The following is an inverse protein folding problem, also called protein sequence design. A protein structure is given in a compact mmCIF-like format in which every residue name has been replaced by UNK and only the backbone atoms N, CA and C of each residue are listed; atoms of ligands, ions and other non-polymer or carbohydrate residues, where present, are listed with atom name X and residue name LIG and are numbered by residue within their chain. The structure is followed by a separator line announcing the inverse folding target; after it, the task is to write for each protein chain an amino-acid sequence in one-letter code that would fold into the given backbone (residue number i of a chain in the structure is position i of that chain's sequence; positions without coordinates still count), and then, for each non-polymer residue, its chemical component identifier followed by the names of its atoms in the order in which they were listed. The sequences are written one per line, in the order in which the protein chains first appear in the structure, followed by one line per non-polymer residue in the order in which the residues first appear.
data_IF_043628958321
#
_entry.id   IF_043628958321
#
_cell.length_a   1.000
_cell.length_b   1.000
_cell.length_c   1.000
_cell.angle_alpha   90.00
_cell.angle_beta   90.00
_cell.angle_gamma   90.00
#
_symmetry.space_group_name_H-M   'P 1'
#
loop_
_entity.id
_entity.type
_entity.pdbx_description
1 polymer ?
#
# COMPACT_ATOMS: atom_id res chain seq x y z
N UNK A 1 -50.00 -49.09 -21.82
CA UNK A 1 -49.57 -50.01 -20.18
C UNK A 1 -48.40 -49.40 -20.31
N UNK A 2 -47.72 -48.87 -20.73
CA UNK A 2 -46.17 -48.09 -20.63
C UNK A 2 -45.76 -47.08 -19.87
N UNK A 3 -46.70 -45.90 -19.81
CA UNK A 3 -46.49 -44.99 -18.84
C UNK A 3 -46.74 -44.50 -17.58
N UNK A 4 -47.38 -45.71 -16.91
CA UNK A 4 -47.65 -45.78 -15.59
C UNK A 4 -46.36 -46.15 -14.78
N UNK A 5 -45.58 -46.55 -15.57
CA UNK A 5 -44.60 -47.14 -14.65
C UNK A 5 -42.94 -46.74 -14.22
N UNK A 6 -43.14 -45.22 -15.15
CA UNK A 6 -42.07 -44.39 -15.19
C UNK A 6 -42.20 -43.46 -13.96
N UNK A 7 -43.53 -43.25 -13.72
CA UNK A 7 -43.45 -42.21 -12.72
C UNK A 7 -43.01 -42.43 -11.18
N UNK A 8 -43.29 -43.98 -11.46
CA UNK A 8 -42.80 -44.57 -9.57
C UNK A 8 -41.45 -44.44 -9.41
N UNK A 9 -40.89 -44.86 -10.56
CA UNK A 9 -39.34 -44.67 -10.29
C UNK A 9 -38.97 -43.24 -9.96
N UNK A 10 -39.45 -42.53 -10.21
CA UNK A 10 -38.94 -41.24 -9.78
C UNK A 10 -39.43 -40.40 -8.43
N UNK A 11 -40.25 -41.06 -8.19
CA UNK A 11 -40.57 -41.18 -6.53
C UNK A 11 -40.01 -41.50 -5.54
N UNK A 12 -39.14 -42.54 -5.98
CA UNK A 12 -38.40 -43.61 -4.83
C UNK A 12 -36.90 -43.21 -4.51
N UNK A 13 -36.59 -42.32 -5.59
CA UNK A 13 -35.05 -41.29 -5.03
C UNK A 13 -35.23 -40.14 -4.84
N UNK A 14 -36.66 -39.21 -4.22
CA UNK A 14 -36.35 -38.58 -3.14
C UNK A 14 -36.14 -38.72 -1.74
N UNK A 15 -36.59 -39.71 -1.50
CA UNK A 15 -36.56 -40.63 -0.02
C UNK A 15 -35.17 -41.00 0.55
N UNK A 16 -34.13 -41.12 0.01
CA UNK A 16 -33.16 -41.68 0.29
C UNK A 16 -32.11 -40.88 0.90
N UNK A 17 -32.52 -39.65 1.90
CA UNK A 17 -31.30 -38.74 2.30
C UNK A 17 -31.67 -37.76 3.20
N UNK A 18 -32.28 -38.83 4.37
CA UNK A 18 -32.54 -38.32 5.54
C UNK A 18 -32.23 -39.54 6.61
N UNK A 19 -30.71 -39.76 6.73
CA UNK A 19 -30.37 -39.99 8.23
C UNK A 19 -28.61 -39.83 8.60
N UNK A 20 -28.46 -39.59 9.81
CA UNK A 20 -27.45 -39.01 10.40
C UNK A 20 -26.71 -37.60 10.46
N UNK A 21 -27.30 -37.00 11.30
CA UNK A 21 -27.32 -35.97 11.90
C UNK A 21 -26.61 -36.71 13.78
N UNK A 22 -25.45 -36.80 13.98
CA UNK A 22 -24.96 -36.55 15.51
C UNK A 22 -25.12 -35.01 15.84
N UNK A 23 -25.75 -35.46 16.67
CA UNK A 23 -26.40 -33.58 18.05
C UNK A 23 -24.59 -34.03 18.73
N UNK A 24 -23.70 -33.50 18.81
CA UNK A 24 -22.21 -32.99 19.34
C UNK A 24 -22.41 -31.82 19.92
N UNK A 25 -23.36 -31.80 20.81
CA UNK A 25 -23.26 -30.31 22.03
C UNK A 25 -22.09 -30.41 22.73
N UNK A 26 -20.92 -29.78 22.22
CA UNK A 26 -20.11 -29.77 22.94
C UNK A 26 -19.23 -27.97 22.68
N UNK A 27 -19.00 -27.44 24.12
CA UNK A 27 -19.13 -26.33 24.58
C UNK A 27 -18.14 -25.76 23.32
N UNK A 28 -18.49 -23.84 23.29
CA UNK A 28 -17.39 -23.33 22.65
C UNK A 28 -16.75 -22.63 23.75
N UNK A 29 -15.54 -23.63 24.20
CA UNK A 29 -14.65 -22.55 24.84
C UNK A 29 -13.48 -21.91 23.90
N UNK A 30 -13.94 -21.00 24.02
CA UNK A 30 -13.11 -19.38 23.28
C UNK A 30 -11.55 -19.36 24.42
N UNK A 31 -10.57 -19.29 23.85
CA UNK A 31 -9.76 -19.08 24.52
C UNK A 31 -9.17 -18.03 24.96
N UNK A 32 -10.43 -17.26 26.27
CA UNK A 32 -9.84 -16.31 26.42
C UNK A 32 -7.90 -16.08 26.76
N UNK A 33 -7.84 -14.71 25.72
CA UNK A 33 -6.35 -14.76 25.79
C UNK A 33 -5.93 -14.02 27.30
N UNK A 34 -5.91 -14.83 28.37
CA UNK A 34 -5.50 -14.30 29.45
C UNK A 34 -4.50 -13.47 29.53
N UNK A 35 -4.66 -12.01 29.74
CA UNK A 35 -3.70 -10.97 30.47
C UNK A 35 -2.68 -11.83 31.72
N UNK A 36 -1.98 -12.30 31.53
CA UNK A 36 -0.49 -12.64 32.28
C UNK A 36 0.48 -11.44 32.01
N UNK A 37 0.02 -9.97 32.61
CA UNK A 37 1.08 -9.20 32.83
C UNK A 37 1.32 -9.26 34.18
N UNK A 38 2.26 -10.00 34.53
CA UNK A 38 3.24 -10.61 35.93
C UNK A 38 3.52 -8.76 36.02
N UNK A 39 2.87 -8.30 37.30
CA UNK A 39 2.83 -7.02 38.14
C UNK A 39 4.64 -7.49 39.19
N UNK A 40 5.77 -6.70 38.09
CA UNK A 40 6.63 -6.23 39.65
C UNK A 40 6.42 -5.41 40.23
N UNK A 41 5.62 -5.74 41.70
CA UNK A 41 6.13 -4.47 42.60
C UNK A 41 7.39 -3.79 43.41
N UNK A 42 8.06 -2.83 42.42
CA UNK A 42 9.36 -2.25 43.32
C UNK A 42 10.08 -0.93 42.40
N UNK A 43 9.86 0.08 42.22
CA UNK A 43 11.07 0.48 41.44
C UNK A 43 10.27 2.31 41.03
N UNK A 44 10.65 2.94 41.96
CA UNK A 44 9.50 4.39 41.26
C UNK A 44 10.69 5.07 40.47
N UNK A 45 9.50 6.16 39.72
CA UNK A 45 9.84 7.36 38.87
C UNK A 45 8.92 7.67 38.08
N UNK A 46 8.29 9.01 38.51
CA UNK A 46 7.35 9.66 37.97
C UNK A 46 7.95 10.23 36.29
N UNK A 47 7.38 9.26 35.48
CA UNK A 47 7.48 10.63 33.91
C UNK A 47 8.08 9.20 32.52
N UNK A 48 7.52 8.03 32.58
CA UNK A 48 7.47 8.00 30.93
C UNK A 48 6.26 7.22 30.65
N UNK A 49 4.98 7.92 30.89
CA UNK A 49 3.46 7.08 30.15
C UNK A 49 3.49 6.83 29.19
N UNK A 50 3.22 5.48 29.22
CA UNK A 50 2.32 4.35 27.99
C UNK A 50 3.10 4.31 26.67
N UNK A 51 4.23 4.68 26.12
CA UNK A 51 4.23 4.75 24.37
C UNK A 51 5.26 3.53 24.19
N UNK A 52 4.89 2.41 23.78
CA UNK A 52 6.11 1.67 23.19
C UNK A 52 6.78 2.18 22.74
N UNK A 53 8.37 1.65 23.44
CA UNK A 53 9.84 2.26 22.81
C UNK A 53 9.72 2.57 21.12
N UNK A 54 9.59 1.14 20.19
CA UNK A 54 9.51 1.04 18.93
C UNK A 54 8.89 2.89 18.73
N UNK A 55 7.66 3.30 19.04
CA UNK A 55 6.74 4.18 18.62
C UNK A 55 7.46 5.53 18.93
N UNK A 56 8.27 5.51 20.14
CA UNK A 56 9.23 6.66 20.63
C UNK A 56 10.41 6.75 19.23
N UNK A 57 10.78 5.82 19.25
CA UNK A 57 12.22 5.87 18.14
C UNK A 57 11.51 6.43 16.64
N UNK A 58 11.07 5.37 16.28
CA UNK A 58 10.30 5.77 15.24
C UNK A 58 9.28 7.31 15.33
N UNK A 59 9.10 8.20 16.22
CA UNK A 59 8.69 9.15 16.34
C UNK A 59 10.17 10.42 16.03
N UNK A 60 10.88 10.13 17.02
CA UNK A 60 12.44 10.67 17.26
C UNK A 60 13.27 10.66 15.56
N UNK A 61 12.90 9.43 14.96
CA UNK A 61 13.55 9.73 13.68
C UNK A 61 12.56 10.39 12.64
N UNK A 62 11.55 10.52 12.68
CA UNK A 62 11.20 11.19 11.71
C UNK A 62 11.14 12.83 12.64
N UNK A 63 11.23 13.42 13.29
CA UNK A 63 11.51 14.11 13.69
C UNK A 63 12.77 14.85 13.34
N UNK A 64 13.78 14.09 13.15
CA UNK A 64 15.03 14.11 12.73
C UNK A 64 15.52 14.46 11.32
N UNK A 65 14.16 13.64 10.90
CA UNK A 65 14.47 13.85 9.41
C UNK A 65 14.16 14.76 8.18
N UNK A 66 14.21 14.67 7.16
CA UNK A 66 14.37 15.18 5.79
C UNK A 66 12.89 15.27 5.34
N UNK A 67 12.77 16.40 5.17
CA UNK A 67 11.27 16.59 4.98
C UNK A 67 11.61 18.05 3.49
N UNK A 68 10.59 17.21 2.62
CA UNK A 68 10.55 17.71 0.89
C UNK A 68 9.26 18.46 0.90
N UNK A 69 9.35 19.75 0.37
CA UNK A 69 8.22 20.25 0.15
C UNK A 69 7.81 20.29 -1.32
N UNK A 70 6.73 19.71 -1.30
CA UNK A 70 6.03 19.46 -2.86
C UNK A 70 4.23 20.05 -2.56
N UNK A 71 4.13 20.37 -3.71
CA UNK A 71 2.46 20.98 -4.10
C UNK A 71 2.30 21.58 -2.50
N UNK A 72 3.31 22.56 -1.97
CA UNK A 72 2.80 23.36 -0.60
C UNK A 72 2.32 23.04 0.24
N UNK A 73 3.13 21.20 0.13
CA UNK A 73 3.05 20.26 1.70
C UNK A 73 4.36 20.04 1.85
N UNK A 74 4.99 19.56 2.93
CA UNK A 74 6.51 19.28 3.13
C UNK A 74 5.46 17.68 3.88
N UNK A 75 6.34 16.78 3.30
CA UNK A 75 6.58 15.19 3.25
C UNK A 75 7.86 14.61 3.51
N UNK A 76 7.87 13.83 4.96
CA UNK A 76 9.06 13.06 5.21
C UNK A 76 9.71 11.97 3.89
N UNK A 77 10.94 11.54 4.18
CA UNK A 77 11.13 10.32 3.13
C UNK A 77 10.37 9.19 3.92
N UNK A 78 10.30 8.05 2.83
CA UNK A 78 9.38 6.51 3.01
C UNK A 78 10.26 6.27 3.83
N UNK A 79 11.59 6.31 3.37
CA UNK A 79 12.79 5.25 4.81
C UNK A 79 12.48 5.97 6.33
N UNK A 80 12.56 7.16 6.37
CA UNK A 80 12.63 7.73 7.49
C UNK A 80 11.00 7.66 8.33
N UNK A 81 9.99 6.83 7.48
CA UNK A 81 8.77 6.90 8.32
C UNK A 81 8.93 5.39 8.83
N UNK A 82 9.40 4.60 7.77
CA UNK A 82 9.92 3.30 8.23
C UNK A 82 8.31 2.45 8.73
N UNK A 83 8.79 1.76 9.32
CA UNK A 83 8.26 1.03 10.87
C UNK A 83 7.15 1.59 11.39
N UNK A 84 7.24 3.11 11.40
CA UNK A 84 6.46 4.38 11.92
C UNK A 84 4.97 4.10 11.57
N UNK A 85 4.74 3.74 10.22
CA UNK A 85 3.49 3.43 9.68
C UNK A 85 2.34 2.61 9.69
N UNK A 86 3.10 1.27 10.10
CA UNK A 86 2.29 0.10 11.00
C UNK A 86 2.08 0.44 12.41
N UNK A 87 3.01 0.97 13.35
CA UNK A 87 2.81 1.35 14.48
C UNK A 87 1.59 2.17 14.92
N UNK A 88 1.48 3.45 13.77
CA UNK A 88 0.19 3.54 13.87
C UNK A 88 -0.63 3.71 13.11
N UNK A 89 -1.96 3.60 14.13
CA UNK A 89 -3.57 3.79 13.28
C UNK A 89 -3.77 4.37 12.23
N UNK A 90 -3.92 3.32 11.10
CA UNK A 90 -4.94 4.01 9.85
C UNK A 90 -6.08 4.79 9.63
N UNK A 91 -6.96 4.50 10.92
CA UNK A 91 -7.86 6.05 11.39
C UNK A 91 -7.49 6.89 12.95
N UNK A 92 -6.89 7.93 11.98
CA UNK A 92 -6.98 8.91 13.33
C UNK A 92 -7.66 9.64 13.30
N UNK A 93 -8.88 9.40 14.38
CA UNK A 93 -10.16 10.10 14.77
C UNK A 93 -10.04 11.80 14.56
N UNK A 94 -8.94 11.98 15.00
CA UNK A 94 -8.54 13.47 15.59
C UNK A 94 -7.91 14.42 14.20
N UNK A 95 -7.44 13.32 12.93
CA UNK A 95 -7.25 13.91 11.61
C UNK A 95 -8.14 14.00 10.26
N UNK A 96 -8.76 15.02 10.24
CA UNK A 96 -9.47 14.86 8.73
C UNK A 96 -8.64 14.09 7.79
N UNK A 97 -8.70 13.16 7.49
CA UNK A 97 -7.87 12.34 6.14
C UNK A 97 -8.40 13.50 5.02
N UNK A 98 -6.94 13.87 4.39
CA UNK A 98 -7.24 14.52 3.01
C UNK A 98 -8.37 14.00 2.37
N UNK A 99 -9.02 14.68 1.11
CA UNK A 99 -9.78 14.41 0.22
C UNK A 99 -9.27 13.15 -0.72
N UNK A 100 -7.80 13.49 -1.24
CA UNK A 100 -7.19 12.54 -1.71
C UNK A 100 -6.91 10.84 -0.65
N UNK A 101 -6.65 11.09 -0.14
CA UNK A 101 -6.56 9.99 0.80
C UNK A 101 -7.87 9.34 0.93
N UNK A 102 -8.92 9.96 1.29
CA UNK A 102 -10.33 9.50 1.00
C UNK A 102 -10.50 8.55 0.11
N UNK A 103 -10.26 9.33 -1.35
CA UNK A 103 -10.48 8.48 -2.51
C UNK A 103 -9.73 7.41 -2.74
N UNK A 104 -8.47 7.87 -2.64
CA UNK A 104 -7.60 5.91 -2.29
C UNK A 104 -8.33 5.25 -1.94
N UNK A 105 -8.37 5.12 -0.92
CA UNK A 105 -9.37 3.92 0.31
C UNK A 105 -10.35 3.83 -0.40
N UNK A 106 -11.13 4.51 -0.77
CA UNK A 106 -12.00 4.23 -1.40
C UNK A 106 -12.53 3.49 -2.76
N UNK A 107 -11.15 3.80 -3.70
CA UNK A 107 -10.49 2.93 -5.14
C UNK A 107 -10.50 1.46 -4.90
N UNK A 108 -9.46 1.64 -3.60
CA UNK A 108 -9.01 0.40 -3.15
C UNK A 108 -10.01 -0.89 -2.72
N UNK A 109 -10.93 -0.13 -1.72
CA UNK A 109 -12.37 -1.02 -1.52
C UNK A 109 -13.47 -1.42 -3.06
N UNK A 110 -13.12 -0.76 -3.45
CA UNK A 110 -14.09 -0.65 -5.21
C UNK A 110 -13.28 -1.64 -5.67
N UNK A 111 -12.02 -1.48 -5.96
CA UNK A 111 -11.25 -2.60 -6.43
C UNK A 111 -11.35 -3.82 -5.82
N UNK A 112 -11.24 -4.21 -4.37
CA UNK A 112 -11.63 -4.96 -3.29
C UNK A 112 -12.63 -5.71 -3.69
N UNK A 113 -14.25 -5.22 -3.88
CA UNK A 113 -15.43 -5.56 -3.70
C UNK A 113 -14.97 -6.22 -5.25
N UNK A 114 -14.89 -5.42 -6.15
CA UNK A 114 -14.85 -5.86 -7.99
C UNK A 114 -14.13 -7.42 -7.79
N UNK A 115 -12.94 -7.68 -6.76
CA UNK A 115 -12.03 -8.85 -6.90
C UNK A 115 -13.08 -10.23 -6.22
N UNK A 116 -13.82 -10.03 -5.28
CA UNK A 116 -14.27 -10.50 -4.27
C UNK A 116 -15.86 -11.12 -5.26
N UNK A 117 -16.33 -10.56 -6.24
CA UNK A 117 -17.64 -10.64 -7.02
C UNK A 117 -16.44 -11.54 -8.10
N UNK A 118 -15.66 -11.04 -9.18
CA UNK A 118 -14.87 -11.51 -9.85
C UNK A 118 -13.55 -12.01 -9.64
N UNK A 119 -13.15 -13.09 -9.15
CA UNK A 119 -11.49 -13.46 -9.53
C UNK A 119 -11.08 -13.80 -10.53
N UNK A 120 -9.54 -13.87 -11.06
CA UNK A 120 -9.35 -13.90 -12.48
C UNK A 120 -8.51 -15.51 -12.34
N UNK A 121 -9.03 -16.41 -13.52
CA UNK A 121 -8.77 -17.71 -13.69
C UNK A 121 -7.41 -18.31 -13.84
N UNK A 122 -7.15 -19.02 -12.40
CA UNK A 122 -6.40 -19.58 -11.89
C UNK A 122 -5.78 -18.87 -10.85
N UNK A 123 -6.68 -17.65 -10.00
CA UNK A 123 -6.16 -16.89 -8.69
C UNK A 123 -5.81 -17.65 -7.74
N UNK A 124 -6.94 -18.76 -7.33
CA UNK A 124 -6.80 -19.84 -6.31
C UNK A 124 -5.88 -20.64 -6.57
N UNK A 125 -5.18 -20.90 -7.33
CA UNK A 125 -3.58 -21.36 -7.77
C UNK A 125 -2.61 -20.21 -7.21
N UNK A 126 -2.65 -19.04 -7.44
CA UNK A 126 -1.21 -18.12 -7.14
C UNK A 126 -1.62 -18.43 -5.35
N UNK A 127 -2.94 -17.62 -4.92
CA UNK A 127 -2.96 -17.84 -3.53
C UNK A 127 -2.41 -19.17 -2.87
N UNK A 128 -2.92 -20.49 -3.10
CA UNK A 128 -2.64 -21.93 -2.67
C UNK A 128 -0.81 -21.85 -2.68
N UNK A 129 -0.17 -21.86 -3.90
CA UNK A 129 1.52 -21.58 -3.88
C UNK A 129 1.46 -20.60 -2.77
N UNK A 130 1.18 -19.23 -2.91
CA UNK A 130 1.76 -18.05 -2.08
C UNK A 130 1.46 -18.52 -0.23
N UNK A 131 0.79 -19.51 -0.25
CA UNK A 131 0.17 -19.59 1.16
C UNK A 131 1.41 -21.22 1.75
N UNK A 132 1.73 -22.14 0.66
CA UNK A 132 2.39 -23.23 0.63
C UNK A 132 4.05 -22.50 0.65
N UNK A 133 4.30 -21.82 -0.14
CA UNK A 133 5.28 -20.77 0.24
C UNK A 133 5.67 -20.26 1.75
N UNK A 134 4.99 -19.70 2.25
CA UNK A 134 4.70 -19.04 3.49
C UNK A 134 4.90 -20.12 4.38
N UNK A 135 4.38 -21.24 4.37
CA UNK A 135 4.63 -22.33 5.38
C UNK A 135 6.13 -23.29 4.99
N UNK A 136 6.59 -22.87 3.77
CA UNK A 136 7.84 -23.95 3.94
C UNK A 136 8.99 -23.04 4.35
N UNK A 137 8.89 -21.57 3.82
CA UNK A 137 10.32 -20.98 3.65
C UNK A 137 9.52 -19.24 4.46
N UNK A 138 8.43 -19.05 5.40
CA UNK A 138 8.14 -18.16 6.16
C UNK A 138 8.24 -17.31 5.08
N UNK A 139 7.51 -16.11 6.00
CA UNK A 139 7.01 -14.80 5.41
C UNK A 139 7.53 -14.06 3.95
N UNK A 140 8.51 -14.18 4.11
CA UNK A 140 9.67 -13.22 3.43
C UNK A 140 9.41 -14.15 2.36
N UNK A 141 9.92 -15.07 1.92
CA UNK A 141 9.62 -16.00 0.84
C UNK A 141 8.20 -15.67 -0.05
N UNK A 142 7.28 -16.15 1.11
CA UNK A 142 5.93 -15.52 0.43
C UNK A 142 5.80 -14.58 -0.24
N UNK A 143 6.24 -13.21 0.31
CA UNK A 143 6.16 -11.74 -0.27
C UNK A 143 6.80 -11.65 -1.13
N UNK A 144 8.27 -12.17 -1.44
CA UNK A 144 9.19 -12.56 -2.86
C UNK A 144 8.43 -12.85 -4.05
N UNK A 145 8.06 -14.43 -3.33
CA UNK A 145 6.93 -15.02 -4.39
C UNK A 145 5.53 -14.43 -5.04
N UNK A 146 4.97 -13.52 -4.07
CA UNK A 146 4.20 -12.88 -4.81
C UNK A 146 4.51 -11.57 -5.03
N UNK A 147 5.47 -10.91 -5.01
CA UNK A 147 5.68 -9.70 -5.96
C UNK A 147 6.62 -10.23 -7.19
N UNK A 148 7.19 -11.23 -7.73
CA UNK A 148 7.38 -11.66 -8.44
C UNK A 148 6.57 -12.40 -9.49
N UNK A 149 5.68 -13.05 -8.41
CA UNK A 149 4.27 -13.48 -9.68
C UNK A 149 3.48 -12.26 -10.28
N UNK A 150 3.16 -10.83 -9.67
CA UNK A 150 2.52 -9.85 -10.14
C UNK A 150 3.17 -9.35 -11.36
N UNK A 151 5.09 -8.93 -10.87
CA UNK A 151 5.82 -8.38 -11.76
C UNK A 151 5.90 -9.30 -13.21
N UNK A 152 5.52 -10.55 -13.57
CA UNK A 152 5.22 -11.24 -14.83
C UNK A 152 4.19 -10.24 -15.40
N UNK A 153 3.31 -9.56 -15.11
CA UNK A 153 2.59 -8.45 -16.19
C UNK A 153 3.50 -7.10 -16.25
N UNK A 154 3.14 -6.79 -17.61
CA UNK A 154 3.97 -5.58 -18.21
C UNK A 154 2.97 -4.56 -18.06
N UNK A 155 4.09 -3.48 -17.49
CA UNK A 155 3.45 -2.35 -17.24
C UNK A 155 3.18 -1.27 -17.90
N UNK A 156 1.94 -1.03 -18.11
CA UNK A 156 1.13 -0.22 -19.32
C UNK A 156 0.62 1.19 -18.55
N UNK A 157 1.01 2.12 -19.47
CA UNK A 157 0.77 3.47 -19.00
C UNK A 157 -0.70 3.82 -19.63
N UNK A 158 -1.05 5.05 -19.59
CA UNK A 158 -3.01 5.53 -19.95
C UNK A 158 -4.29 5.12 -19.18
N UNK A 159 -4.21 4.28 -18.17
CA UNK A 159 -5.42 3.90 -17.38
C UNK A 159 -6.36 4.95 -16.75
N UNK A 160 -7.54 4.12 -16.60
CA UNK A 160 -8.39 5.46 -16.30
C UNK A 160 -8.76 6.21 -15.00
N UNK A 161 -7.89 5.87 -14.13
CA UNK A 161 -7.18 6.21 -12.96
C UNK A 161 -8.04 5.56 -11.82
N UNK A 162 -8.86 4.56 -12.58
CA UNK A 162 -8.53 3.81 -11.16
C UNK A 162 -8.06 2.89 -10.65
N UNK A 163 -8.13 1.61 -9.93
CA UNK A 163 -7.70 0.70 -9.10
C UNK A 163 -7.79 -0.47 -10.05
N UNK A 164 -7.34 -1.34 -10.57
CA UNK A 164 -7.95 -2.37 -11.15
C UNK A 164 -7.96 -3.50 -10.20
N UNK A 165 -9.00 -4.34 -10.02
CA UNK A 165 -8.91 -5.54 -9.46
C UNK A 165 -8.23 -6.73 -10.18
N UNK A 166 -7.75 -7.49 -9.77
CA UNK A 166 -6.82 -8.60 -10.36
C UNK A 166 -7.40 -9.64 -11.91
N UNK A 167 -8.73 -9.21 -11.36
CA UNK A 167 -9.25 -9.76 -13.28
C UNK A 167 -8.96 -8.65 -14.20
N UNK A 168 -9.07 -7.44 -14.05
CA UNK A 168 -8.47 -6.18 -14.94
C UNK A 168 -7.68 -6.47 -15.02
N UNK A 169 -6.71 -6.33 -14.37
CA UNK A 169 -4.96 -6.17 -14.46
C UNK A 169 -4.52 -6.86 -14.74
N UNK A 170 -4.97 -8.28 -14.66
CA UNK A 170 -4.36 -9.39 -15.29
C UNK A 170 -4.65 -9.60 -17.16
N UNK A 171 -5.87 -9.08 -17.70
CA UNK A 171 -7.05 -8.61 -18.74
C UNK A 171 -5.81 -7.67 -19.69
N UNK A 172 -5.19 -6.95 -18.52
CA UNK A 172 -5.66 -5.26 -19.49
C UNK A 172 -4.20 -4.85 -19.21
N UNK A 173 -3.06 -5.31 -18.19
CA UNK A 173 -2.07 -4.45 -17.66
C UNK A 173 -2.35 -3.35 -16.48
N UNK A 174 -1.57 -3.06 -16.12
CA UNK A 174 -1.89 -0.99 -15.51
C UNK A 174 -0.77 -0.81 -14.90
N UNK A 175 -0.50 0.46 -14.18
CA UNK A 175 0.43 1.15 -13.89
C UNK A 175 0.48 1.05 -12.32
N UNK A 176 1.76 1.62 -11.67
CA UNK A 176 2.01 1.32 -10.66
C UNK A 176 1.17 0.67 -9.27
N UNK A 177 -0.36 1.75 -9.54
CA UNK A 177 -0.88 1.19 -8.35
C UNK A 177 -1.69 0.07 -8.69
N UNK A 178 -2.13 -0.43 -9.83
CA UNK A 178 -2.65 -1.43 -10.37
C UNK A 178 -2.27 -2.76 -9.91
N UNK A 179 -0.66 -2.72 -9.71
CA UNK A 179 0.32 -3.61 -9.45
C UNK A 179 0.49 -3.81 -7.97
N UNK A 180 0.27 -2.72 -7.45
CA UNK A 180 0.42 -2.33 -5.60
C UNK A 180 -0.91 -3.59 -5.03
N UNK A 181 -2.14 -2.98 -5.84
CA UNK A 181 -3.58 -3.95 -5.41
C UNK A 181 -3.39 -5.34 -5.76
N UNK A 182 -2.99 -5.74 -6.78
CA UNK A 182 -2.76 -7.05 -7.05
C UNK A 182 -1.54 -7.85 -6.20
N UNK A 183 -0.50 -7.16 -5.68
CA UNK A 183 -0.09 -7.62 -4.71
C UNK A 183 -0.54 -7.24 -3.34
N UNK A 184 -1.33 -6.64 -3.19
CA UNK A 184 -2.19 -6.33 -1.68
C UNK A 184 -3.34 -7.89 -1.59
N UNK A 185 -3.90 -7.58 -2.60
CA UNK A 185 -5.03 -8.85 -2.63
C UNK A 185 -4.49 -10.46 -2.98
N UNK A 186 -3.41 -10.54 -3.67
CA UNK A 186 -2.63 -12.01 -3.26
C UNK A 186 -1.92 -12.02 -2.14
N UNK A 187 -1.51 -11.32 -1.17
CA UNK A 187 -1.27 -11.72 0.54
C UNK A 187 -2.05 -11.44 1.24
N UNK A 188 -2.86 -10.77 0.87
CA UNK A 188 -4.45 -10.83 1.61
C UNK A 188 -5.27 -12.00 1.71
N UNK A 189 -5.47 -12.47 0.64
CA UNK A 189 -6.17 -13.95 0.34
C UNK A 189 -5.42 -15.04 0.02
N UNK A 190 -4.08 -14.82 0.34
CA UNK A 190 -2.46 -15.64 1.10
C UNK A 190 -2.86 -15.75 2.75
N UNK A 191 -3.32 -15.21 2.99
CA UNK A 191 -3.63 -14.80 4.89
C UNK A 191 -2.78 -14.31 5.46
N UNK A 192 -2.34 -13.07 4.83
CA UNK A 192 -1.08 -12.48 5.54
C UNK A 192 -2.45 -10.88 6.34
N UNK A 193 -2.13 -10.75 7.29
CA UNK A 193 -2.72 -9.82 8.23
C UNK A 193 -2.78 -8.35 7.50
N UNK A 194 -4.13 -7.89 7.34
CA UNK A 194 -3.99 -6.76 6.97
C UNK A 194 -3.23 -5.30 7.58
N UNK A 195 -3.16 -5.81 8.53
CA UNK A 195 -2.48 -4.69 9.72
C UNK A 195 -1.25 -5.04 9.19
N UNK A 196 -0.34 -5.55 8.47
CA UNK A 196 1.19 -5.75 7.97
C UNK A 196 1.39 -5.52 6.70
N UNK A 197 -0.01 -5.37 5.70
CA UNK A 197 0.02 -4.33 4.60
C UNK A 197 -0.23 -3.11 4.16
N UNK A 198 0.72 -2.08 3.91
CA UNK A 198 0.41 -0.71 3.18
C UNK A 198 0.50 -0.78 2.11
N UNK A 199 -0.50 0.26 1.43
CA UNK A 199 0.15 0.87 0.09
C UNK A 199 0.47 1.94 0.34
N UNK A 200 1.71 2.63 -0.01
CA UNK A 200 2.21 4.24 -0.11
C UNK A 200 2.01 4.28 -1.37
N UNK A 201 1.52 6.20 -1.32
CA UNK A 201 1.52 6.68 -2.17
C UNK A 201 2.70 7.94 -1.94
N UNK A 202 3.28 7.83 -2.90
CA UNK A 202 4.43 8.82 -2.64
C UNK A 202 4.58 9.90 -3.70
N UNK A 203 4.59 11.52 -3.54
CA UNK A 203 4.93 12.33 -4.39
C UNK A 203 6.17 12.33 -5.28
N UNK A 204 5.82 13.12 -6.40
CA UNK A 204 6.91 13.50 -7.33
C UNK A 204 8.03 13.91 -6.91
N UNK A 205 9.33 13.26 -6.84
CA UNK A 205 10.44 13.75 -6.09
C UNK A 205 11.04 14.71 -6.60
N UNK A 206 10.50 15.57 -8.01
CA UNK A 206 11.26 16.56 -7.82
C UNK A 206 10.12 17.52 -9.12
N UNK A 207 9.91 19.12 -8.91
CA UNK A 207 9.42 19.98 -9.09
C UNK A 207 9.00 19.71 -10.67
N UNK A 208 9.99 19.65 -11.59
CA UNK A 208 9.43 19.69 -13.00
C UNK A 208 8.71 18.28 -13.67
N UNK A 209 8.47 17.31 -12.70
CA UNK A 209 7.34 15.69 -12.84
C UNK A 209 6.39 15.81 -11.90
N UNK A 210 5.69 16.87 -12.37
CA UNK A 210 4.12 17.20 -11.18
C UNK A 210 3.36 15.19 -11.28
N UNK A 211 3.53 15.20 -11.87
CA UNK A 211 2.73 13.66 -12.28
C UNK A 211 3.44 12.87 -12.61
N UNK A 212 4.50 12.46 -11.70
CA UNK A 212 5.27 11.72 -11.12
C UNK A 212 4.99 11.05 -9.94
N UNK A 213 3.91 10.70 -9.43
CA UNK A 213 2.82 9.69 -8.43
C UNK A 213 3.42 8.25 -8.27
N UNK A 214 3.55 7.84 -7.50
CA UNK A 214 3.88 6.33 -7.52
C UNK A 214 3.09 5.42 -6.42
N UNK A 215 2.84 4.57 -6.60
CA UNK A 215 2.14 3.78 -5.70
C UNK A 215 2.98 2.50 -5.16
N UNK A 216 3.27 2.37 -3.80
CA UNK A 216 3.99 0.63 -4.01
C UNK A 216 3.26 -0.16 -2.79
N UNK A 217 3.75 -1.25 -2.50
CA UNK A 217 3.12 -1.72 -1.45
C UNK A 217 4.20 -2.06 -0.49
N UNK A 218 4.03 -2.07 0.76
CA UNK A 218 5.00 -2.31 1.93
C UNK A 218 4.93 -3.27 2.80
N UNK A 219 4.94 -4.46 3.12
CA UNK A 219 4.96 -4.90 3.55
C UNK A 219 5.69 -5.47 5.11
N UNK A 220 5.11 -5.54 6.19
CA UNK A 220 5.68 -5.71 7.97
C UNK A 220 5.95 -7.24 7.58
N UNK A 221 7.03 -7.72 7.91
CA UNK A 221 7.62 -8.87 8.37
C UNK A 221 7.84 -9.41 9.85
N UNK A 222 7.05 -10.11 10.25
CA UNK A 222 7.44 -10.55 11.37
C UNK A 222 9.18 -11.50 11.87
N UNK A 223 10.07 -10.76 13.06
CA UNK A 223 11.10 -10.76 12.78
C UNK A 223 12.23 -10.23 11.42
N UNK A 224 11.74 -9.13 10.93
CA UNK A 224 12.51 -8.31 9.95
C UNK A 224 12.72 -7.47 10.72
N UNK A 225 13.95 -6.84 10.56
CA UNK A 225 14.60 -5.51 10.94
C UNK A 225 13.72 -4.43 10.13
N UNK A 226 13.15 -4.20 9.19
CA UNK A 226 12.91 -3.17 8.23
C UNK A 226 11.80 -3.93 7.89
N UNK A 227 10.66 -2.91 7.17
CA UNK A 227 9.65 -3.48 6.28
C UNK A 227 10.14 -3.96 4.62
N UNK A 228 9.28 -4.42 4.21
CA UNK A 228 9.59 -5.28 2.62
C UNK A 228 9.05 -3.59 1.34
N UNK A 229 9.67 -3.41 0.87
CA UNK A 229 9.25 -2.45 -0.09
C UNK A 229 8.94 -3.53 -1.56
N UNK A 230 7.82 -3.62 -2.01
CA UNK A 230 7.61 -4.24 -3.40
C UNK A 230 6.65 -2.90 -4.30
N UNK A 231 7.76 -3.21 -5.26
CA UNK A 231 7.45 -2.22 -6.29
C UNK A 231 7.12 -2.33 -7.65
N UNK A 232 5.96 -2.05 -8.71
CA UNK A 232 6.20 -2.62 -9.70
C UNK A 232 7.43 -2.07 -10.46
N UNK A 233 7.56 -3.07 -11.62
CA UNK A 233 8.62 -3.08 -12.76
C UNK A 233 8.58 -1.08 -13.11
N UNK A 234 9.60 -1.01 -13.97
CA UNK A 234 10.40 0.23 -14.70
C UNK A 234 9.20 0.66 -16.11
N UNK A 235 8.06 1.20 -15.67
CA UNK A 235 7.75 1.79 -17.31
C UNK A 235 9.04 1.54 -18.47
N UNK A 236 8.43 0.62 -19.44
CA UNK A 236 9.71 0.52 -20.95
C UNK A 236 9.81 2.11 -20.97
N UNK A 237 10.95 2.55 -21.20
CA UNK A 237 11.16 3.53 -21.91
C UNK A 237 10.96 3.75 -23.11
N UNK A 238 10.34 4.95 -23.45
CA UNK A 238 9.81 5.55 -24.75
C UNK A 238 10.81 5.66 -25.54
N UNK A 239 11.16 4.28 -26.28
CA UNK A 239 12.40 4.63 -27.67
C UNK A 239 11.47 5.63 -28.43
N UNK A 240 12.16 6.55 -29.25
CA UNK A 240 11.72 7.09 -30.59
C UNK A 240 10.85 6.37 -31.20
N UNK A 241 9.65 7.44 -31.94
CA UNK A 241 8.94 6.84 -32.57
C UNK A 241 9.09 6.14 -33.95
N UNK A 242 10.32 5.70 -34.33
CA UNK A 242 10.67 4.84 -35.70
C UNK A 242 10.40 3.58 -35.59
N UNK A 243 10.46 2.77 -33.71
CA UNK A 243 10.32 1.19 -33.64
C UNK A 243 8.69 1.05 -33.56
N UNK A 244 7.55 1.31 -33.79
CA UNK A 244 5.93 1.65 -33.34
C UNK A 244 5.93 0.57 -34.45
N UNK A 245 6.01 -0.01 -35.71
CA UNK A 245 5.77 -1.04 -36.85
C UNK A 245 5.59 -2.58 -35.87
N UNK A 246 6.48 -2.88 -34.55
CA UNK A 246 6.15 -4.13 -33.92
C UNK A 246 5.97 -4.41 -32.77
N UNK A 247 5.48 -2.91 -32.06
CA UNK A 247 4.75 -3.46 -30.67
C UNK A 247 3.04 -3.12 -30.77
N UNK A 248 2.68 -2.92 -31.81
CA UNK A 248 0.66 -3.58 -31.91
C UNK A 248 0.51 -4.94 -31.67
N UNK A 249 1.17 -5.78 -31.76
CA UNK A 249 1.03 -7.39 -31.94
C UNK A 249 1.61 -7.92 -30.62
N UNK A 250 2.26 -7.28 -29.35
CA UNK A 250 2.59 -7.56 -28.50
C UNK A 250 1.47 -7.44 -27.27
N UNK A 251 1.07 -8.54 -26.96
CA UNK A 251 -0.27 -8.85 -26.50
C UNK A 251 -0.17 -8.55 -25.18
N UNK A 252 -0.98 -7.75 -24.69
CA UNK A 252 -1.74 -7.25 -23.66
C UNK A 252 -2.16 -8.42 -22.90
N UNK A 253 -1.23 -8.62 -21.42
CA UNK A 253 -2.05 -9.29 -20.19
C UNK A 253 -0.44 -9.89 -19.63
N UNK A 254 -0.63 -11.22 -19.01
CA UNK A 254 0.20 -11.59 -18.59
C UNK A 254 1.42 -12.50 -19.21
N UNK A 255 2.70 -12.55 -18.99
CA UNK A 255 3.80 -12.83 -19.43
C UNK A 255 2.76 -14.84 -19.55
N UNK A 256 3.75 -15.27 -20.78
CA UNK A 256 3.78 -16.84 -21.00
C UNK A 256 4.06 -17.31 -20.06
N UNK A 257 4.98 -17.36 -19.13
CA UNK A 257 5.08 -17.79 -17.63
C UNK A 257 4.02 -17.82 -16.90
N UNK A 258 3.40 -16.65 -16.61
CA UNK A 258 2.53 -16.52 -15.90
C UNK A 258 1.04 -17.13 -16.36
N UNK A 259 1.21 -16.91 -17.80
CA UNK A 259 0.14 -17.84 -18.27
C UNK A 259 0.19 -19.30 -17.72
N UNK A 260 1.35 -19.67 -17.82
CA UNK A 260 1.29 -20.91 -17.85
C UNK A 260 1.27 -21.84 -16.02
N UNK A 261 2.02 -20.68 -15.24
CA UNK A 261 1.70 -21.08 -13.75
C UNK A 261 0.21 -21.29 -13.45
N UNK A 262 -0.44 -20.17 -13.92
CA UNK A 262 -2.01 -19.51 -14.10
C UNK A 262 -2.63 -20.74 -14.57
N UNK A 263 -2.54 -21.50 -15.63
CA UNK A 263 -2.90 -22.86 -15.91
C UNK A 263 -2.96 -24.17 -15.35
N UNK A 264 -1.39 -23.79 -14.44
CA UNK A 264 -0.87 -25.31 -13.80
C UNK A 264 -0.21 -25.89 -14.42
N UNK A 265 0.51 -25.42 -15.64
CA UNK A 265 1.56 -26.11 -16.24
C UNK A 265 3.18 -25.59 -15.65
N UNK A 266 3.08 -24.86 -14.94
CA UNK A 266 4.86 -24.65 -14.45
C UNK A 266 4.22 -24.19 -12.63
N UNK A 267 5.02 -24.62 -12.04
CA UNK A 267 5.10 -24.20 -10.41
C UNK A 267 5.30 -22.76 -10.42
N UNK A 268 4.56 -21.85 -9.45
CA UNK A 268 4.64 -20.58 -9.02
C UNK A 268 6.05 -19.79 -8.87
N UNK A 269 7.14 -21.15 -8.27
CA UNK A 269 8.66 -19.80 -8.29
C UNK A 269 9.39 -20.58 -9.16
N UNK A 270 8.73 -21.20 -10.47
CA UNK A 270 9.81 -20.60 -11.33
C UNK A 270 9.67 -18.93 -11.86
N UNK A 271 9.10 -18.40 -11.12
CA UNK A 271 9.20 -16.77 -11.20
C UNK A 271 10.29 -16.33 -11.03
N UNK A 272 11.21 -17.18 -10.15
CA UNK A 272 12.20 -16.61 -9.00
C UNK A 272 13.30 -16.56 -9.52
N UNK A 273 13.31 -17.47 -11.00
CA UNK A 273 14.83 -17.89 -11.86
C UNK A 273 14.59 -16.93 -13.37
N UNK A 274 13.11 -16.21 -13.31
CA UNK A 274 13.07 -15.35 -14.15
C UNK A 274 13.58 -14.15 -14.67
N UNK A 275 14.15 -13.20 -15.78
CA UNK A 275 14.47 -11.84 -15.78
C UNK A 275 13.88 -11.04 -15.33
N UNK A 276 12.80 -10.88 -14.92
CA UNK A 276 12.06 -9.81 -14.41
C UNK A 276 12.15 -10.26 -12.57
N UNK A 277 12.42 -10.92 -11.93
CA UNK A 277 12.82 -11.56 -10.83
C UNK A 277 12.07 -10.59 -9.59
N UNK A 278 12.15 -10.69 -8.47
CA UNK A 278 11.58 -10.17 -7.30
C UNK A 278 12.17 -8.60 -7.76
N UNK A 279 11.17 -7.59 -7.28
CA UNK A 279 12.02 -5.90 -7.08
C UNK A 279 11.68 -5.96 -5.20
N UNK A 280 11.04 -6.99 -4.80
CA UNK A 280 11.64 -6.58 -3.26
C UNK A 280 12.86 -6.41 -2.82
N UNK A 281 12.54 -5.51 -2.00
CA UNK A 281 13.75 -5.05 -0.96
C UNK A 281 13.61 -4.22 0.45
N UNK A 282 14.09 -4.63 1.15
CA UNK A 282 14.35 -3.83 2.56
C UNK A 282 13.88 -2.36 2.19
N UNK A 283 13.22 -1.83 3.29
CA UNK A 283 12.45 -0.38 2.34
C UNK A 283 13.58 0.84 2.95
N UNK A 284 14.61 0.46 3.50
CA UNK A 284 15.43 1.63 3.52
C UNK A 284 16.39 1.43 2.40
N UNK A 285 16.64 0.24 0.92
CA UNK A 285 17.15 -0.25 0.39
C UNK A 285 16.89 0.04 -0.90
N UNK A 286 15.52 0.24 -0.67
CA UNK A 286 14.46 0.08 -1.93
C UNK A 286 14.76 1.67 -2.88
N UNK A 287 14.96 1.71 -4.33
CA UNK A 287 14.90 3.18 -5.18
C UNK A 287 13.66 4.05 -4.29
N UNK A 288 12.59 3.31 -3.73
CA UNK A 288 11.69 4.54 -3.06
C UNK A 288 12.23 5.04 -1.78
N UNK A 289 12.68 4.43 -1.14
CA UNK A 289 13.40 4.85 0.26
C UNK A 289 13.30 6.57 0.27
N UNK A 290 13.77 7.25 -0.32
CA UNK A 290 14.23 8.57 -0.40
C UNK A 290 12.88 9.30 -0.99
N UNK A 291 11.97 8.96 -1.66
CA UNK A 291 10.75 9.27 -1.92
C UNK A 291 9.94 9.96 -1.26
N UNK A 292 9.31 11.03 -1.12
CA UNK A 292 8.56 11.65 -0.36
C UNK A 292 7.45 11.23 -0.02
N UNK A 293 6.55 10.91 1.11
CA UNK A 293 5.78 9.91 1.56
C UNK A 293 4.41 11.29 1.29
N UNK A 294 3.36 10.88 0.82
CA UNK A 294 2.16 11.43 1.30
C UNK A 294 0.84 10.91 2.06
N UNK A 295 0.75 9.16 1.41
CA UNK A 295 -0.32 9.06 2.15
C UNK A 295 -0.34 7.69 2.51
N UNK A 296 0.10 7.04 3.35
CA UNK A 296 -0.31 5.14 4.05
C UNK A 296 -1.82 5.07 3.79
N UNK A 297 -1.99 4.04 3.24
CA UNK A 297 -3.49 3.82 3.31
C UNK A 297 -3.48 1.55 3.05
N UNK A 298 -4.55 1.45 3.42
CA UNK A 298 -5.12 0.07 3.02
C UNK A 298 -6.72 0.21 3.03
N UNK A 299 -7.57 -1.00 2.99
CA UNK A 299 -8.90 -1.12 2.86
C UNK A 299 -9.53 -0.40 4.25
N UNK A 300 -9.08 -0.60 5.08
CA UNK A 300 -9.24 0.14 6.81
C UNK A 300 -8.88 1.51 6.84
N UNK A 301 -8.29 1.87 6.05
CA UNK A 301 -8.08 3.60 6.49
C UNK A 301 -6.84 4.30 5.96
N UNK A 302 -6.69 5.18 5.96
CA UNK A 302 -5.60 5.87 5.62
C UNK A 302 -4.60 7.62 6.55
N UNK A 303 -3.58 6.89 6.30
CA UNK A 303 -2.72 7.95 7.64
C UNK A 303 -1.98 8.65 6.96
N UNK A 304 -1.88 10.00 6.55
CA UNK A 304 -1.17 10.91 5.80
C UNK A 304 -0.19 11.12 6.95
N UNK A 305 1.13 11.29 6.03
CA UNK A 305 2.51 12.35 6.80
C UNK A 305 2.37 13.47 6.26
N UNK A 306 1.69 13.99 5.59
CA UNK A 306 1.95 15.68 5.22
C UNK A 306 2.12 16.46 6.06
N UNK A 307 2.30 17.70 6.15
CA UNK A 307 2.12 18.95 6.59
C UNK A 307 1.86 19.75 5.97
N UNK A 308 1.37 21.18 6.15
CA UNK A 308 1.22 22.16 5.72
C UNK A 308 2.60 23.02 5.55
N UNK A 309 3.28 23.50 4.07
CA UNK A 309 4.32 24.13 3.93
C UNK A 309 4.22 25.24 4.76
N UNK A 310 5.43 26.09 5.43
CA UNK A 310 4.96 27.46 6.08
C UNK A 310 4.26 28.51 4.93
N UNK A 311 3.70 29.47 5.64
CA UNK A 311 2.92 30.25 4.33
C UNK A 311 1.63 29.71 3.74
N UNK A 312 1.56 28.63 3.67
CA UNK A 312 0.08 28.17 3.35
C UNK A 312 -0.98 28.65 3.87
N UNK A 313 -1.49 29.71 3.54
CA UNK A 313 -3.10 30.32 3.64
C UNK A 313 -4.00 29.08 3.00
N UNK A 314 -5.18 28.73 4.03
CA UNK A 314 -6.43 28.41 3.37
C UNK A 314 -7.16 29.72 2.27
N UNK A 315 -7.41 29.09 1.58
CA UNK A 315 -8.71 29.75 1.01
C UNK A 315 -9.63 28.80 0.42
N UNK A 316 -11.09 29.26 0.58
CA UNK A 316 -12.32 28.72 0.04
C UNK A 316 -12.38 28.64 -1.13
N UNK A 317 -13.01 27.78 -1.83
CA UNK A 317 -12.58 26.92 -3.84
C UNK A 317 -13.50 28.61 -4.64
N UNK A 318 -12.84 28.69 -5.51
CA UNK A 318 -13.64 29.12 -6.59
C UNK A 318 -13.26 28.78 -7.76
N UNK A 319 -14.18 28.74 -8.87
CA UNK A 319 -13.84 27.72 -9.93
C UNK A 319 -13.12 28.49 -11.42
N UNK A 320 -12.82 27.62 -12.20
CA UNK A 320 -12.48 28.46 -13.80
C UNK A 320 -11.33 28.93 -14.77
N UNK A 321 -10.65 28.03 -15.67
CA UNK A 321 -10.64 28.51 -16.94
C UNK A 321 -9.17 27.89 -17.31
N UNK A 322 -8.95 26.97 -18.38
CA UNK A 322 -8.25 26.71 -18.69
C UNK A 322 -7.53 27.72 -20.00
N UNK A 323 -5.88 27.77 -19.78
CA UNK A 323 -4.63 27.68 -20.84
C UNK A 323 -3.43 27.77 -19.92
N UNK A 324 -2.37 27.68 -20.53
CA UNK A 324 -1.26 27.30 -20.37
C UNK A 324 -0.47 27.99 -19.20
N UNK A 325 -0.51 26.85 -17.99
CA UNK A 325 -0.13 26.71 -17.14
C UNK A 325 1.14 27.83 -16.31
N UNK A 326 1.02 29.30 -16.02
CA UNK A 326 1.86 30.37 -15.54
C UNK A 326 1.35 30.69 -14.17
N UNK A 327 2.08 29.63 -13.14
CA UNK A 327 0.92 29.93 -11.86
C UNK A 327 1.67 31.19 -11.49
N UNK A 328 0.53 32.51 -10.98
CA UNK A 328 0.77 33.63 -10.35
C UNK A 328 0.24 32.96 -8.81
N UNK A 329 1.00 33.58 -7.61
CA UNK A 329 0.27 34.06 -6.34
C UNK A 329 -0.86 34.96 -6.15
N UNK A 330 -0.89 35.38 -4.87
CA UNK A 330 -1.90 36.10 -4.68
C UNK A 330 -1.57 37.36 -4.29
N UNK A 331 0.22 37.29 -4.61
CA UNK A 331 0.79 38.62 -4.27
C UNK A 331 1.24 39.41 -5.75
N UNK A 332 1.02 38.67 -6.92
CA UNK A 332 1.28 39.34 -8.38
C UNK A 332 2.68 38.73 -8.46
N UNK A 333 3.66 38.41 -7.65
CA UNK A 333 4.85 37.99 -8.08
C UNK A 333 4.99 36.75 -8.79
N UNK A 334 5.48 36.85 -9.87
CA UNK A 334 5.75 35.72 -10.80
C UNK A 334 7.21 34.97 -10.01
N UNK A 335 7.27 34.08 -9.58
CA UNK A 335 7.85 32.93 -8.88
C UNK A 335 8.70 32.28 -10.30
N UNK A 336 9.72 32.47 -10.13
CA UNK A 336 11.15 31.78 -11.13
C UNK A 336 11.06 30.59 -10.08
N UNK A 337 11.06 29.54 -10.55
CA UNK A 337 11.17 28.10 -10.77
C UNK A 337 12.96 28.38 -10.47
N UNK A 338 13.59 28.17 -9.40
CA UNK A 338 14.79 27.93 -9.05
C UNK A 338 15.80 26.72 -10.11
N UNK A 339 16.55 26.92 -10.99
CA UNK A 339 17.17 26.22 -12.05
C UNK A 339 17.67 25.14 -11.06
N UNK A 340 17.25 24.51 -9.93
CA UNK A 340 17.42 23.54 -9.03
C UNK A 340 16.15 22.40 -8.99
N UNK A 341 16.81 21.26 -10.18
CA UNK A 341 15.57 20.46 -10.29
C UNK A 341 14.88 19.59 -8.77
N UNK A 342 15.70 20.16 -7.65
CA UNK A 342 15.07 19.23 -6.57
C UNK A 342 14.33 20.36 -5.41
N UNK A 343 13.12 20.14 -4.71
CA UNK A 343 12.48 20.17 -4.34
C UNK A 343 13.11 21.40 -2.88
N UNK A 344 12.78 22.09 -2.39
CA UNK A 344 13.31 22.20 -0.98
C UNK A 344 13.42 21.42 0.34
N UNK A 345 14.33 21.41 0.97
CA UNK A 345 14.68 20.71 2.31
C UNK A 345 14.36 21.10 3.45
N UNK A 346 13.30 20.97 4.18
CA UNK A 346 13.22 20.94 5.72
C UNK A 346 13.65 20.74 6.83
N UNK A 347 14.03 21.18 8.37
CA UNK A 347 14.19 20.05 9.35
C UNK A 347 13.09 20.54 10.07
N UNK A 348 12.75 19.98 10.81
CA UNK A 348 11.76 20.15 12.05
C UNK A 348 12.68 20.86 13.44
N UNK A 349 12.41 22.05 13.75
CA UNK A 349 13.53 22.45 14.73
C UNK A 349 12.87 21.84 15.88
N UNK A 350 13.68 21.15 16.66
CA UNK A 350 13.64 20.69 17.92
C UNK A 350 13.27 21.92 19.28
N UNK A 351 12.29 21.46 19.57
CA UNK A 351 11.61 22.35 20.66
C UNK A 351 12.94 22.62 21.98
N UNK A 352 13.62 23.82 21.88
CA UNK A 352 14.43 23.52 22.95
C UNK A 352 13.99 24.37 24.33
N UNK A 353 13.03 22.69 25.01
CA UNK A 353 12.52 22.83 26.56
C UNK A 353 13.07 23.07 27.40
N UNK A 354 14.71 23.60 27.21
CA UNK A 354 15.37 23.52 28.59
C UNK A 354 15.51 24.99 28.91
N UNK A 355 14.97 25.89 28.40
CA UNK A 355 15.01 27.35 28.77
C UNK A 355 13.70 27.78 29.60
N UNK A 356 13.85 28.22 30.61
CA UNK A 356 12.81 28.22 31.87
C UNK A 356 11.81 29.37 31.44
N UNK A 357 10.08 28.35 30.81
CA UNK A 357 9.27 29.20 30.30
C UNK A 357 8.33 29.77 31.32
N UNK A 358 8.74 31.27 30.84
CA UNK A 358 7.47 32.02 31.25
C UNK A 358 5.99 31.37 31.27
N UNK A 359 4.98 31.83 31.74
CA UNK A 359 3.55 30.69 31.73
C UNK A 359 2.74 31.83 30.70
N UNK A 360 2.79 31.13 29.76
CA UNK A 360 1.78 31.25 28.47
C UNK A 360 1.07 29.89 27.49
N UNK A 361 -0.17 30.05 27.07
CA UNK A 361 -1.33 28.57 27.03
C UNK A 361 -0.31 27.85 26.30
N UNK A 362 -0.70 26.39 26.35
CA UNK A 362 -0.32 25.29 26.08
C UNK A 362 -0.60 25.68 23.96
N UNK A 363 0.28 25.70 23.17
CA UNK A 363 -0.01 24.48 22.19
C UNK A 363 1.45 24.21 21.25
N UNK A 364 1.77 23.13 21.27
CA UNK A 364 3.51 22.73 20.92
C UNK A 364 3.43 22.75 19.43
N UNK A 365 3.08 23.68 18.76
CA UNK A 365 3.70 24.22 16.95
C UNK A 365 5.37 24.13 17.16
N UNK A 366 5.43 22.59 16.65
CA UNK A 366 6.99 22.55 15.82
C UNK A 366 7.35 23.55 15.16
N UNK A 367 8.12 23.95 15.13
CA UNK A 367 8.84 24.87 14.50
C UNK A 367 9.61 24.46 13.20
N UNK A 368 9.28 24.92 11.94
CA UNK A 368 10.40 24.31 10.65
C UNK A 368 11.35 25.19 10.33
N UNK A 369 12.50 25.25 10.38
CA UNK A 369 13.28 25.97 10.13
C UNK A 369 14.04 25.68 8.17
N UNK A 370 13.96 26.79 7.41
CA UNK A 370 14.34 26.67 6.24
C UNK A 370 15.99 26.35 6.37
N UNK A 371 16.54 25.31 5.39
CA UNK A 371 17.62 25.16 5.31
C UNK A 371 18.04 26.71 3.99
#
# INVERSE_FOLDING_TARGET
MQLARLRLCFLQCLFAGAVLLPAVASAANLPVASQHLASDPNGAGPGDSGTPRALKVGIERLRAGTWWEANRKIRPELAQVGDLMFLLPLADRNLEPSSDAIGRVQRLREALRSHLTREPAGWGRLVAQVRAERVKAGDASAVLLADALVNEVRYRDGTDGSYYAPTRFFAESGVCKDFAVAKYLLLRDAGFDVARLRLVSLAPRYNNTPDDWHVILVVQIDGASEPLALDSPSAPTAKRASDTANEASASSGPSALLGAILAGREPANAVLRAPAGPLTAPLSQSGQARRPLATVFNEQGSRSFERAAPGALRRASAAGRRANAMYVDEMGESWKVDGSATFPKWRVAVDQADAPAKPGAATGLIRVAAR
#
